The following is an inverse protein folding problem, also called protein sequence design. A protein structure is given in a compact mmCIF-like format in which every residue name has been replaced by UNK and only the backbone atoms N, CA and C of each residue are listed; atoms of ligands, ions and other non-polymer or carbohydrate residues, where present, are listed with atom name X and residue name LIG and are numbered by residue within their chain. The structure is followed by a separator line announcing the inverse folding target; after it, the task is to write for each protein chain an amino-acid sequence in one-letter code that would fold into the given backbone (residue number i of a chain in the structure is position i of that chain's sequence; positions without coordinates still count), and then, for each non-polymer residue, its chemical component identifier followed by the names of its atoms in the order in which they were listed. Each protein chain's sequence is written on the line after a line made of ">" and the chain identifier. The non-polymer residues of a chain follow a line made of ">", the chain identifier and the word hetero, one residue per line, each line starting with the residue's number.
data_IF_465085875459
#
_entry.id   IF_465085875459
#
_cell.length_a   1.000
_cell.length_b   1.000
_cell.length_c   1.000
_cell.angle_alpha   90.00
_cell.angle_beta   90.00
_cell.angle_gamma   90.00
#
_symmetry.space_group_name_H-M   'P 1'
#
loop_
_entity.id
_entity.type
_entity.pdbx_description
1 polymer ?
#
# COMPACT_ATOMS: atom_id res chain seq x y z
N UNK A 1 -3.89 9.52 -5.98
CA UNK A 1 -4.62 8.16 -6.04
C UNK A 1 -4.09 7.60 -4.15
N UNK A 2 -4.74 7.04 -3.61
CA UNK A 2 -4.47 6.38 -2.14
C UNK A 2 -4.92 4.97 -2.53
N UNK A 3 -3.48 4.07 -1.91
CA UNK A 3 -3.89 2.44 -2.32
C UNK A 3 -3.76 1.38 -0.75
N UNK A 4 -4.62 1.29 -0.26
CA UNK A 4 -4.81 0.09 1.09
C UNK A 4 -4.09 -1.40 0.88
N UNK A 5 -3.03 -1.40 0.99
CA UNK A 5 -2.67 -2.63 1.87
C UNK A 5 -1.90 -2.90 2.92
N UNK A 6 -2.98 -4.01 3.57
CA UNK A 6 -3.01 -4.65 4.84
C UNK A 6 -2.27 -5.80 4.90
N UNK A 7 -1.77 -5.58 6.45
CA UNK A 7 -0.46 -7.19 6.63
C UNK A 7 -1.29 -7.30 8.26
N UNK A 8 -0.46 -8.27 8.62
CA UNK A 8 -0.73 -9.31 9.71
C UNK A 8 -0.09 -8.21 10.95
N UNK A 9 0.89 -7.61 10.63
CA UNK A 9 1.76 -6.58 11.68
C UNK A 9 2.25 -5.35 10.84
N UNK A 10 2.64 -4.77 12.18
CA UNK A 10 3.81 -3.40 11.32
C UNK A 10 5.00 -4.16 11.12
N UNK A 11 6.04 -5.04 11.71
CA UNK A 11 6.90 -5.84 11.18
C UNK A 11 6.84 -6.56 9.70
N UNK A 12 5.44 -6.98 8.67
CA UNK A 12 5.30 -7.07 8.25
C UNK A 12 4.98 -5.97 7.48
N UNK A 13 4.49 -4.92 7.51
CA UNK A 13 4.26 -4.17 6.66
C UNK A 13 5.38 -2.95 6.37
N UNK A 14 6.40 -2.81 7.24
CA UNK A 14 7.47 -1.55 6.95
C UNK A 14 8.17 -2.05 6.08
N UNK A 15 8.93 -3.23 5.21
CA UNK A 15 9.62 -3.12 4.04
C UNK A 15 8.65 -2.94 3.21
N UNK A 16 7.38 -2.86 2.98
CA UNK A 16 6.33 -2.58 1.69
C UNK A 16 6.37 -1.17 2.01
N UNK A 17 6.24 -0.27 3.25
CA UNK A 17 6.05 1.25 3.35
C UNK A 17 7.18 1.43 2.75
N UNK A 18 8.72 0.76 3.30
CA UNK A 18 9.75 1.39 2.56
C UNK A 18 10.08 1.62 1.28
N UNK A 19 9.81 0.37 0.41
CA UNK A 19 9.87 -0.08 -0.80
C UNK A 19 9.10 1.17 -1.31
N UNK A 20 7.72 1.42 -1.27
CA UNK A 20 6.74 2.40 -1.74
C UNK A 20 7.63 3.57 -1.73
N UNK A 21 8.22 3.99 -0.69
CA UNK A 21 8.77 5.46 -0.44
C UNK A 21 9.49 5.62 -1.40
N UNK A 22 10.21 4.38 -1.99
CA UNK A 22 11.49 4.84 -2.69
C UNK A 22 11.22 4.96 -4.05
N UNK A 23 9.53 4.35 -4.26
CA UNK A 23 9.34 4.60 -5.51
C UNK A 23 8.02 6.09 -5.37
N UNK A 24 8.49 6.98 -4.51
CA UNK A 24 7.93 7.83 -4.67
C UNK A 24 6.36 8.13 -4.14
N UNK A 25 5.74 7.29 -3.16
CA UNK A 25 4.54 7.19 -2.65
C UNK A 25 4.76 8.19 -1.18
N UNK A 26 3.50 8.52 -1.05
CA UNK A 26 3.72 9.22 0.22
C UNK A 26 2.82 8.01 0.84
N UNK A 27 3.59 7.96 2.14
CA UNK A 27 3.16 6.45 3.03
C UNK A 27 2.47 6.82 4.18
N UNK A 28 1.12 6.25 4.70
CA UNK A 28 1.34 6.63 6.06
C UNK A 28 1.20 4.99 6.45
N UNK A 29 1.12 4.43 8.03
CA UNK A 29 1.85 3.56 8.16
C UNK A 29 0.95 3.38 9.85
N UNK A 30 -0.03 2.70 10.12
CA UNK A 30 -0.28 2.34 11.17
C UNK A 30 -1.77 1.54 11.66
N UNK A 31 -2.29 1.29 12.52
CA UNK A 31 -3.04 0.08 12.99
C UNK A 31 -4.34 0.90 12.21
N UNK A 32 -4.77 -0.62 11.51
CA UNK A 32 -6.45 -0.69 10.60
C UNK A 32 -7.40 -0.05 12.07
N UNK A 33 -8.30 0.15 10.93
CA UNK A 33 -9.66 0.36 12.08
C UNK A 33 -10.14 -0.90 12.64
N UNK A 34 -10.19 -2.03 12.20
CA UNK A 34 -10.34 -3.69 12.83
C UNK A 34 -9.73 -3.59 14.20
N UNK A 35 -8.68 -3.05 13.92
CA UNK A 35 -7.61 -3.57 14.85
C UNK A 35 -5.98 -4.65 14.96
N UNK A 36 -6.86 -5.27 14.02
CA UNK A 36 -6.71 -6.67 13.17
C UNK A 36 -5.04 -6.69 12.82
N UNK A 37 -5.47 -5.69 11.83
CA UNK A 37 -4.30 -5.23 10.92
C UNK A 37 -3.68 -4.23 11.06
N UNK A 38 -2.34 -4.63 10.44
CA UNK A 38 -1.35 -3.29 9.82
C UNK A 38 -1.84 -2.45 8.68
N UNK A 39 -2.16 -1.28 8.77
CA UNK A 39 -2.13 -0.70 7.34
C UNK A 39 -1.29 0.35 6.43
N UNK A 40 -0.86 -0.15 5.69
CA UNK A 40 0.17 0.46 4.71
C UNK A 40 -0.80 1.26 3.62
N UNK A 41 -0.91 2.60 4.14
CA UNK A 41 -1.93 3.71 2.93
C UNK A 41 -0.48 4.25 1.83
N UNK A 42 -0.88 4.11 1.14
CA UNK A 42 0.57 4.86 -0.07
C UNK A 42 -0.47 5.72 -0.99
N UNK A 43 0.20 6.82 -1.30
CA UNK A 43 -0.14 7.62 -1.98
C UNK A 43 0.07 8.48 -3.16
N UNK A 44 -0.26 8.44 -4.42
CA UNK A 44 0.86 9.36 -4.80
C UNK A 44 -0.15 10.02 -6.29
N UNK A 45 0.66 10.98 -6.99
CA UNK A 45 0.11 12.20 -7.86
C UNK A 45 0.18 11.24 -9.35
N UNK A 46 -1.61 11.03 -9.77
CA UNK A 46 -2.35 10.05 -11.02
C UNK A 46 -1.59 10.33 -12.49
N UNK A 47 0.26 11.40 -12.26
CA UNK A 47 0.08 11.81 -13.69
C UNK A 47 1.31 10.45 -14.38
N UNK A 48 0.37 10.02 -15.50
CA UNK A 48 0.91 9.49 -16.33
C UNK A 48 1.20 7.64 -16.02
N UNK A 49 1.00 7.37 -14.69
CA UNK A 49 0.91 5.86 -14.24
C UNK A 49 -0.07 5.10 -15.39
N UNK A 50 -0.20 4.05 -15.48
CA UNK A 50 -0.90 2.88 -15.98
C UNK A 50 -1.75 2.44 -14.70
N UNK A 51 -2.84 2.73 -14.15
CA UNK A 51 -3.27 2.27 -12.97
C UNK A 51 -3.38 0.81 -13.04
N UNK A 52 -3.57 -0.29 -14.08
CA UNK A 52 -3.65 -1.80 -13.88
C UNK A 52 -2.21 -2.13 -13.64
N UNK A 53 -0.84 -1.58 -14.07
CA UNK A 53 0.14 -1.85 -14.03
C UNK A 53 0.80 -1.56 -12.40
N UNK A 54 0.15 -0.08 -11.67
CA UNK A 54 0.40 -0.09 -10.52
C UNK A 54 -0.54 -0.96 -9.68
N UNK A 55 -1.51 -1.88 -10.13
CA UNK A 55 -2.70 -2.72 -9.08
C UNK A 55 -1.85 -3.88 -9.13
N UNK A 56 -1.29 -4.62 -10.04
CA UNK A 56 -0.95 -5.75 -10.49
C UNK A 56 0.60 -5.69 -9.45
N UNK A 57 1.73 -4.65 -9.56
CA UNK A 57 2.86 -4.83 -8.37
C UNK A 57 1.91 -4.68 -7.19
N UNK A 58 1.15 -3.93 -6.56
CA UNK A 58 0.98 -3.64 -5.55
C UNK A 58 0.46 -4.76 -4.87
N UNK A 59 -0.49 -5.58 -5.43
CA UNK A 59 -0.81 -6.86 -4.95
C UNK A 59 0.53 -7.98 -4.69
N UNK A 60 1.09 -7.99 -6.07
CA UNK A 60 2.27 -8.83 -5.75
C UNK A 60 3.33 -8.30 -4.39
N UNK A 61 3.49 -7.03 -4.39
CA UNK A 61 4.40 -6.61 -3.40
C UNK A 61 3.58 -7.07 -1.81
N UNK A 62 2.53 -6.78 -1.62
CA UNK A 62 1.39 -7.34 -0.45
C UNK A 62 1.71 -8.83 -0.07
N UNK A 63 1.74 -9.25 -1.29
CA UNK A 63 1.45 -11.12 -1.16
C UNK A 63 2.95 -11.39 -0.82
N UNK A 64 3.81 -11.07 -1.41
CA UNK A 64 5.25 -11.44 -1.04
C UNK A 64 5.38 -11.11 0.37
N UNK A 65 4.82 -10.06 1.14
CA UNK A 65 5.10 -10.23 2.69
C UNK A 65 4.03 -10.64 3.59
N UNK A 66 3.44 -11.27 3.21
CA UNK A 66 1.94 -11.86 3.73
C UNK A 66 0.77 -10.92 3.95
N UNK A 67 0.65 -9.78 3.28
CA UNK A 67 -0.45 -9.01 3.30
C UNK A 67 -1.62 -8.76 2.13
N UNK A 68 -2.30 -8.38 2.15
CA UNK A 68 -3.16 -8.01 0.91
C UNK A 68 -3.69 -6.02 0.56
N UNK A 69 -3.46 -6.68 -0.81
CA UNK A 69 -4.25 -5.18 -1.49
C UNK A 69 -5.52 -5.30 -1.33
N UNK A 70 -5.98 -3.96 -0.88
CA UNK A 70 -7.91 -4.07 -1.23
C UNK A 70 -8.86 -3.32 -1.66
N UNK A 71 -7.47 -2.27 -2.53
CA UNK A 71 -7.92 -1.71 -4.11
C UNK A 71 -7.27 -0.12 -3.36
N UNK A 72 -7.98 0.81 -4.64
CA UNK A 72 -7.37 2.20 -4.65
C UNK A 72 -8.24 3.26 -4.81
N UNK A 73 -8.54 4.55 -4.31
CA UNK A 73 -9.46 5.36 -4.68
C UNK A 73 -8.46 6.96 -4.96
N UNK A 74 -9.33 7.55 -5.80
CA UNK A 74 -9.16 9.06 -5.91
C UNK A 74 -8.94 9.47 -4.72
N UNK A 75 -7.74 9.68 -4.52
CA UNK A 75 -7.89 10.49 -3.15
C UNK A 75 -8.24 12.40 -4.04
N UNK A 76 -9.06 12.84 -3.57
CA UNK A 76 -9.20 14.34 -3.79
C UNK A 76 -9.02 15.35 -3.03
#
# INVERSE_FOLDING_TARGET
>A
MAHYLYFPSAKAGKPVATELRKRGFEIESRRSGDEQHWLVLATHSVAGENAEHTRDELEQLAEQHGGTYDGSEVAT
#
